data_IF_003626900447
#
_entry.id   IF_003626900447
#
_cell.length_a   1.000
_cell.length_b   1.000
_cell.length_c   1.000
_cell.angle_alpha   90.00
_cell.angle_beta   90.00
_cell.angle_gamma   90.00
#
_symmetry.space_group_name_H-M   'P 1'
#
loop_
_entity.id
_entity.type
_entity.pdbx_description
1 polymer ?
#
# COMPACT_ATOMS: atom_id res chain seq x y z
N UNK A 1 21.83 3.43 1.80
CA UNK A 1 21.72 4.73 0.97
C UNK A 1 20.12 5.25 1.26
N UNK A 2 19.80 6.48 1.80
CA UNK A 2 18.80 6.97 1.52
C UNK A 2 18.99 8.12 0.52
N UNK A 3 18.06 8.19 -0.45
CA UNK A 3 18.01 9.19 -1.29
C UNK A 3 16.88 9.71 -1.76
N UNK A 4 17.27 11.21 -1.64
CA UNK A 4 15.72 12.11 -2.07
C UNK A 4 15.74 12.56 -3.57
N UNK A 5 16.46 12.25 -4.14
CA UNK A 5 16.80 12.73 -5.77
C UNK A 5 18.13 11.80 -6.73
N UNK A 6 17.91 11.56 -7.88
CA UNK A 6 18.74 10.96 -8.62
C UNK A 6 20.30 11.57 -8.84
N UNK A 7 20.03 13.09 -7.90
CA UNK A 7 21.39 13.49 -7.86
C UNK A 7 22.60 13.17 -6.35
N UNK A 8 21.83 12.48 -5.82
CA UNK A 8 22.23 11.82 -4.75
C UNK A 8 23.13 10.26 -5.00
N UNK A 9 22.78 9.90 -6.04
CA UNK A 9 22.98 8.22 -6.28
C UNK A 9 24.42 8.00 -6.62
N UNK A 10 24.95 6.70 -5.51
CA UNK A 10 26.55 6.76 -5.41
C UNK A 10 26.97 6.78 -6.88
N UNK A 11 27.77 7.48 -7.13
CA UNK A 11 29.01 7.21 -8.37
C UNK A 11 29.93 5.69 -8.27
N UNK A 12 29.97 5.23 -7.29
CA UNK A 12 30.51 3.82 -7.05
C UNK A 12 29.58 2.78 -7.41
N UNK A 13 28.55 3.25 -7.30
CA UNK A 13 27.42 1.78 -7.89
C UNK A 13 27.95 1.70 -9.32
N UNK A 14 27.51 0.69 -9.64
CA UNK A 14 27.87 -0.29 -10.82
C UNK A 14 26.83 0.61 -11.78
N UNK A 15 26.69 0.72 -13.58
CA UNK A 15 25.77 1.84 -14.23
C UNK A 15 24.92 0.94 -14.57
N UNK A 16 24.46 -0.37 -14.26
CA UNK A 16 23.21 -1.17 -14.22
C UNK A 16 22.42 -0.59 -12.90
N UNK A 17 23.02 -0.52 -12.00
CA UNK A 17 22.20 -0.39 -10.47
C UNK A 17 21.81 1.15 -10.26
N UNK A 18 22.54 2.34 -10.80
CA UNK A 18 22.53 3.28 -10.71
C UNK A 18 21.58 3.60 -11.99
N UNK A 19 21.21 3.12 -12.72
CA UNK A 19 20.37 3.41 -13.90
C UNK A 19 18.60 3.01 -13.66
N UNK A 20 18.85 1.32 -12.77
CA UNK A 20 17.88 0.86 -12.28
C UNK A 20 16.93 2.10 -10.97
N UNK A 21 17.72 2.40 -10.05
CA UNK A 21 17.52 3.67 -9.04
C UNK A 21 16.85 4.76 -9.66
N UNK A 22 17.67 5.12 -10.54
CA UNK A 22 17.24 6.17 -11.77
C UNK A 22 15.30 5.86 -12.31
N UNK A 23 15.25 4.83 -13.01
CA UNK A 23 14.30 4.28 -12.93
C UNK A 23 13.04 4.21 -12.16
N UNK A 24 13.61 4.14 -10.85
CA UNK A 24 12.55 4.51 -9.46
C UNK A 24 11.99 5.49 -9.45
N UNK A 25 13.01 6.68 -9.24
CA UNK A 25 12.70 8.10 -9.34
C UNK A 25 12.03 8.62 -10.44
N UNK A 26 11.95 8.28 -11.91
CA UNK A 26 10.61 8.65 -12.58
C UNK A 26 9.55 8.88 -12.35
N UNK A 27 9.09 8.14 -11.42
CA UNK A 27 7.57 8.36 -10.41
C UNK A 27 6.48 8.09 -12.00
N UNK A 28 5.29 8.76 -11.29
CA UNK A 28 4.30 8.98 -12.11
C UNK A 28 3.94 10.31 -12.45
N UNK A 29 3.19 11.12 -11.78
CA UNK A 29 3.14 12.93 -11.39
C UNK A 29 4.33 13.47 -10.85
N UNK A 30 4.60 12.89 -9.51
CA UNK A 30 6.04 12.86 -9.01
C UNK A 30 6.86 12.03 -8.84
N UNK A 31 7.82 12.33 -8.63
CA UNK A 31 8.93 11.33 -8.27
C UNK A 31 8.87 11.11 -6.44
N UNK A 32 9.02 9.50 -6.04
CA UNK A 32 9.16 9.33 -5.04
C UNK A 32 9.94 10.04 -3.89
N UNK A 33 9.39 10.63 -2.93
CA UNK A 33 10.02 11.78 -1.74
C UNK A 33 11.52 10.93 -1.80
N UNK A 34 11.74 9.71 -1.34
CA UNK A 34 12.55 8.73 -0.65
C UNK A 34 12.46 7.50 -0.91
N UNK A 35 13.90 7.10 -1.72
CA UNK A 35 14.42 5.92 -1.83
C UNK A 35 15.52 5.49 -0.97
N UNK A 36 15.04 4.11 -0.17
CA UNK A 36 16.11 3.34 0.29
C UNK A 36 16.63 2.72 -0.55
N UNK A 37 17.85 2.52 -0.31
CA UNK A 37 18.87 1.28 -1.35
C UNK A 37 19.90 0.36 -0.51
N UNK A 38 19.35 -0.58 -0.24
CA UNK A 38 20.15 -1.20 0.51
C UNK A 38 21.42 -2.49 -0.86
N UNK A 39 22.31 -2.64 -0.63
CA UNK A 39 23.40 -2.89 -1.66
C UNK A 39 23.72 -4.42 -0.99
N UNK A 40 23.48 -5.07 -1.98
CA UNK A 40 23.79 -6.38 -1.52
C UNK A 40 25.37 -7.14 -2.68
N UNK A 41 26.08 -8.03 -1.96
CA UNK A 41 27.31 -8.81 -2.87
C UNK A 41 26.53 -9.54 -3.19
N UNK A 42 27.08 -10.16 -5.13
CA UNK A 42 26.50 -10.45 -5.98
C UNK A 42 26.01 -11.95 -6.02
N UNK A 43 26.86 -12.58 -5.07
CA UNK A 43 26.41 -13.78 -4.32
C UNK A 43 26.06 -14.24 -3.58
N UNK A 44 25.19 -12.97 -2.90
CA UNK A 44 23.98 -12.75 -1.38
C UNK A 44 22.78 -13.65 -1.92
N UNK A 45 21.97 -14.20 -1.47
CA UNK A 45 20.77 -14.93 -1.75
C UNK A 45 19.77 -14.10 -0.43
N UNK A 46 18.54 -13.69 -1.13
CA UNK A 46 17.59 -13.14 -0.27
C UNK A 46 16.54 -14.06 0.40
N UNK A 47 17.53 -14.90 1.63
CA UNK A 47 16.39 -15.66 2.67
C UNK A 47 15.68 -15.42 3.87
N UNK A 48 15.17 -15.66 4.71
CA UNK A 48 14.11 -15.58 5.66
C UNK A 48 15.16 -14.72 6.64
N UNK A 49 16.78 -15.10 7.17
CA UNK A 49 17.78 -14.74 8.05
C UNK A 49 18.24 -13.83 7.29
N UNK A 50 18.24 -13.21 6.03
CA UNK A 50 19.08 -12.34 5.19
C UNK A 50 19.56 -10.83 6.22
N UNK A 51 20.57 -10.49 6.17
CA UNK A 51 20.43 -9.05 6.77
C UNK A 51 19.75 -8.08 6.11
N UNK A 52 19.86 -8.08 4.57
CA UNK A 52 18.45 -7.14 4.25
C UNK A 52 16.95 -7.34 4.73
N UNK A 53 16.64 -8.09 5.21
CA UNK A 53 15.52 -8.36 5.93
C UNK A 53 15.52 -7.41 7.28
N UNK A 54 16.26 -7.93 8.13
CA UNK A 54 16.68 -7.50 8.94
C UNK A 54 16.84 -5.86 8.93
N UNK A 55 17.68 -5.72 7.82
CA UNK A 55 17.69 -4.23 7.77
C UNK A 55 16.19 -3.45 8.01
N UNK A 56 15.37 -3.75 6.50
CA UNK A 56 14.16 -3.46 5.84
C UNK A 56 13.20 -3.78 7.43
N UNK A 57 13.11 -4.46 8.54
CA UNK A 57 12.27 -4.40 9.34
C UNK A 57 12.86 -2.99 10.67
N UNK A 58 13.82 -2.39 10.25
CA UNK A 58 13.98 -1.04 10.80
C UNK A 58 13.75 -0.12 10.21
N UNK A 59 13.47 -0.30 9.01
CA UNK A 59 13.43 0.97 7.96
C UNK A 59 12.25 1.32 7.65
N UNK A 60 11.58 2.72 7.68
CA UNK A 60 9.94 3.32 7.42
C UNK A 60 10.30 3.55 5.99
N UNK A 61 9.29 2.40 5.49
CA UNK A 61 8.40 2.84 3.57
C UNK A 61 7.33 2.20 2.90
N UNK A 62 7.45 2.51 1.81
CA UNK A 62 5.63 1.93 1.51
C UNK A 62 5.87 1.45 0.65
N UNK A 63 6.93 1.11 0.03
CA UNK A 63 6.64 -0.03 -1.10
C UNK A 63 8.49 -0.48 -1.52
N UNK A 64 8.45 -1.93 -1.42
CA UNK A 64 9.85 -2.51 -1.80
C UNK A 64 9.88 -3.43 -3.11
N UNK A 65 10.98 -3.27 -3.45
CA UNK A 65 11.25 -4.16 -5.00
C UNK A 65 12.52 -4.92 -4.50
N UNK A 66 12.34 -6.16 -5.34
CA UNK A 66 13.63 -6.95 -5.26
C UNK A 66 14.94 -6.10 -6.23
N UNK A 67 15.78 -7.10 -5.92
CA UNK A 67 17.11 -6.46 -7.22
C UNK A 67 16.50 -6.56 -8.69
N UNK A 68 17.21 -6.50 -9.72
CA UNK A 68 16.61 -6.91 -11.24
C UNK A 68 16.52 -8.27 -11.55
N UNK A 69 17.25 -8.83 -10.50
CA UNK A 69 17.69 -9.93 -10.89
C UNK A 69 16.89 -11.48 -10.53
N UNK A 70 15.91 -10.62 -9.31
CA UNK A 70 15.54 -11.29 -8.36
C UNK A 70 14.35 -12.94 -8.80
N UNK A 71 14.82 -13.76 -8.00
CA UNK A 71 14.45 -14.92 -8.20
C UNK A 71 12.94 -15.11 -8.14
N UNK A 72 12.12 -16.35 -8.39
CA UNK A 72 10.79 -16.70 -7.40
C UNK A 72 10.79 -17.24 -6.27
N UNK A 73 12.12 -17.95 -5.79
CA UNK A 73 12.30 -18.60 -4.18
C UNK A 73 12.38 -16.90 -3.92
N UNK A 74 13.64 -16.04 -3.57
CA UNK A 74 13.69 -15.07 -3.16
C UNK A 74 11.89 -14.10 -3.22
N UNK A 75 11.76 -13.85 -3.95
CA UNK A 75 10.12 -13.19 -4.00
C UNK A 75 9.09 -13.62 -2.94
N UNK A 76 9.31 -14.84 -3.14
CA UNK A 76 8.36 -16.16 -2.15
C UNK A 76 9.06 -15.86 -0.17
N UNK A 77 9.91 -15.32 -0.20
CA UNK A 77 10.61 -15.21 0.84
C UNK A 77 10.40 -13.78 1.10
N UNK A 78 9.99 -13.04 0.56
CA UNK A 78 9.73 -11.15 1.11
C UNK A 78 8.50 -10.98 1.31
N UNK A 79 7.57 -11.72 0.09
CA UNK A 79 6.21 -11.85 0.09
C UNK A 79 6.01 -12.48 2.31
N UNK A 80 6.81 -13.73 2.24
CA UNK A 80 6.45 -14.10 3.49
C UNK A 80 7.22 -13.35 4.73
N UNK A 81 7.86 -12.51 4.63
CA UNK A 81 8.18 -11.86 5.58
C UNK A 81 7.36 -10.57 5.81
N UNK A 82 7.05 -10.01 4.45
CA UNK A 82 6.10 -9.09 4.44
C UNK A 82 4.64 -9.22 5.42
N UNK A 83 4.16 -10.27 4.70
CA UNK A 83 2.82 -10.35 5.15
C UNK A 83 2.90 -10.52 7.01
N UNK A 84 4.28 -11.39 7.68
CA UNK A 84 4.73 -11.48 8.84
C UNK A 84 4.78 -10.25 9.36
N UNK A 85 5.35 -9.16 8.70
CA UNK A 85 5.39 -7.52 9.05
C UNK A 85 4.50 -7.12 9.44
N UNK A 86 3.48 -7.21 8.54
CA UNK A 86 1.87 -6.90 8.62
C UNK A 86 1.13 -7.40 9.97
N UNK A 87 0.65 -8.63 9.77
CA UNK A 87 -0.04 -9.58 10.57
C UNK A 87 0.77 -9.24 12.36
N UNK A 88 2.13 -9.26 12.57
CA UNK A 88 2.71 -9.29 13.78
C UNK A 88 2.90 -7.68 14.65
N UNK A 89 3.75 -6.91 13.56
CA UNK A 89 3.98 -6.21 14.05
C UNK A 89 3.04 -4.40 13.50
N UNK A 90 1.89 -5.25 12.84
CA UNK A 90 1.24 -3.58 12.46
C UNK A 90 1.88 -3.14 10.95
N UNK A 91 2.71 -3.26 10.47
CA UNK A 91 3.27 -2.43 9.88
C UNK A 91 2.67 -1.79 8.16
N UNK A 92 3.01 -1.23 7.51
CA UNK A 92 1.85 -0.97 6.40
C UNK A 92 2.68 -1.34 5.26
N UNK A 93 3.71 -2.06 5.39
CA UNK A 93 4.64 -2.41 3.87
C UNK A 93 3.74 -2.92 3.04
N UNK A 94 4.41 -2.57 1.68
CA UNK A 94 3.98 -3.22 0.48
C UNK A 94 4.78 -3.76 -0.63
N UNK A 95 4.81 -4.66 -1.59
CA UNK A 95 5.88 -5.17 -2.32
C UNK A 95 5.32 -4.85 -4.11
N UNK A 96 5.93 -4.81 -4.91
CA UNK A 96 5.95 -5.12 -6.04
C UNK A 96 6.80 -6.47 -6.50
N UNK A 97 5.64 -7.51 -6.70
CA UNK A 97 7.16 -8.46 -6.69
C UNK A 97 6.55 -9.04 -8.17
N UNK A 98 7.95 -10.00 -8.87
CA UNK A 98 7.32 -10.49 -10.13
C UNK A 98 6.65 -11.65 -10.06
N UNK A 99 5.77 -11.98 -11.41
CA UNK A 99 4.91 -12.94 -11.30
C UNK A 99 4.81 -13.71 -10.25
N UNK A 100 4.32 -13.39 -8.83
CA UNK A 100 3.63 -14.03 -8.05
C UNK A 100 2.37 -14.13 -7.14
N UNK A 101 2.11 -15.05 -7.37
CA UNK A 101 0.53 -15.07 -6.98
C UNK A 101 0.51 -15.23 -5.53
N UNK A 102 0.60 -14.05 -5.04
CA UNK A 102 0.21 -13.60 -3.41
C UNK A 102 -1.13 -13.87 -2.67
N UNK A 103 -2.48 -13.42 -3.33
CA UNK A 103 -3.46 -13.24 -2.49
C UNK A 103 -3.35 -12.67 -1.80
N UNK A 104 -2.93 -11.36 -2.04
CA UNK A 104 -2.48 -10.45 -0.37
C UNK A 104 -3.05 -9.10 -1.28
N UNK A 105 -3.98 -8.23 -0.49
CA UNK A 105 -3.67 -6.71 -0.54
C UNK A 105 -2.46 -5.90 -0.52
N UNK A 106 -1.46 -6.39 -0.23
CA UNK A 106 0.02 -6.08 0.19
C UNK A 106 1.11 -6.59 -1.16
N UNK A 107 0.70 -6.79 -1.31
CA UNK A 107 1.40 -7.41 -2.86
C UNK A 107 0.82 -6.89 -4.53
N UNK A 108 1.98 -6.53 -4.63
CA UNK A 108 1.80 -6.31 -6.45
C UNK A 108 2.16 -7.06 -7.11
N UNK A 109 1.31 -8.00 -7.57
CA UNK A 109 1.97 -9.52 -9.03
C UNK A 109 2.06 -8.76 -10.04
N UNK A 110 3.37 -8.09 -10.46
CA UNK A 110 3.69 -7.73 -11.62
C UNK A 110 4.32 -8.70 -12.42
N UNK A 111 3.30 -8.75 -13.80
CA UNK A 111 3.34 -9.64 -15.21
C UNK A 111 3.39 -9.16 -15.81
N UNK A 112 4.69 -8.02 -16.57
CA UNK A 112 5.24 -7.88 -17.75
C UNK A 112 6.36 -8.47 -18.07
N UNK A 113 6.14 -8.57 -19.92
CA UNK A 113 7.38 -9.07 -20.25
C UNK A 113 7.59 -8.31 -21.24
N UNK A 114 8.61 -8.52 -22.01
CA UNK A 114 9.31 -7.76 -23.18
C UNK A 114 9.53 -6.21 -23.19
N UNK A 115 9.90 -5.94 -22.32
CA UNK A 115 9.68 -4.28 -21.73
C UNK A 115 11.10 -3.99 -22.30
N UNK A 116 10.67 -2.64 -23.48
CA UNK A 116 12.31 -2.52 -23.91
C UNK A 116 11.84 -1.00 -24.01
N UNK A 117 13.60 -0.43 -23.63
CA UNK A 117 13.67 0.91 -22.98
C UNK A 117 14.91 1.21 -23.56
N UNK A 118 15.07 2.06 -24.56
CA UNK A 118 16.66 2.76 -25.06
C UNK A 118 17.47 1.38 -25.42
N UNK A 119 16.47 0.26 -26.23
CA UNK A 119 17.45 -0.58 -26.49
C UNK A 119 17.60 -1.90 -26.27
N UNK A 120 17.61 -1.89 -24.49
CA UNK A 120 17.67 -2.44 -23.13
C UNK A 120 16.40 -3.65 -23.51
N UNK A 121 16.21 -4.60 -22.88
CA UNK A 121 14.64 -5.09 -22.80
C UNK A 121 15.09 -6.07 -21.26
N UNK A 122 13.94 -6.15 -20.36
CA UNK A 122 13.48 -6.48 -19.49
C UNK A 122 12.29 -6.95 -19.13
N UNK A 123 12.32 -7.99 -18.18
CA UNK A 123 11.32 -8.56 -17.84
C UNK A 123 10.87 -7.88 -16.27
N UNK A 124 9.46 -8.95 -15.90
CA UNK A 124 9.20 -8.14 -14.55
C UNK A 124 9.80 -8.17 -13.33
N UNK A 125 10.81 -8.80 -13.56
CA UNK A 125 11.70 -8.57 -12.39
C UNK A 125 12.76 -7.83 -12.19
N UNK A 126 13.38 -6.95 -13.62
CA UNK A 126 13.99 -6.49 -13.77
C UNK A 126 13.28 -4.54 -14.03
N UNK A 127 11.86 -4.83 -14.04
CA UNK A 127 11.05 -3.60 -13.89
C UNK A 127 9.88 -3.38 -12.64
N UNK A 128 9.99 -4.49 -11.77
CA UNK A 128 9.48 -4.50 -10.13
C UNK A 128 9.42 -2.39 -9.34
N UNK A 129 11.21 -2.77 -9.61
CA UNK A 129 11.36 -1.22 -9.12
C UNK A 129 11.06 0.13 -9.22
N UNK A 130 10.77 0.56 -11.01
CA UNK A 130 10.03 1.17 -11.84
C UNK A 130 8.64 1.33 -11.37
N UNK A 131 7.89 -0.04 -11.43
CA UNK A 131 6.57 0.00 -10.82
C UNK A 131 6.23 0.72 -8.95
N UNK A 132 7.10 -0.05 -8.36
CA UNK A 132 7.37 0.59 -7.08
C UNK A 132 7.67 2.20 -7.23
N UNK A 133 8.27 2.59 -7.79
CA UNK A 133 8.74 4.75 -8.27
C UNK A 133 7.41 5.05 -8.61
N UNK A 134 6.79 4.59 -9.55
CA UNK A 134 5.02 4.58 -10.07
C UNK A 134 3.95 5.27 -9.19
N UNK A 135 4.01 3.79 -8.72
CA UNK A 135 3.10 3.62 -7.39
C UNK A 135 3.19 5.01 -6.31
N UNK A 136 4.46 4.88 -6.06
CA UNK A 136 4.93 5.62 -4.70
C UNK A 136 4.66 7.22 -5.02
N UNK A 137 5.02 7.53 -6.50
CA UNK A 137 5.05 8.91 -7.55
C UNK A 137 3.08 9.61 -7.73
N UNK A 138 2.30 8.41 -7.56
CA UNK A 138 1.31 8.98 -7.85
C UNK A 138 -0.03 9.12 -6.82
N UNK A 139 0.03 10.14 -7.33
CA UNK A 139 -1.25 11.43 -5.84
C UNK A 139 -1.93 10.48 -5.29
N UNK A 140 -2.26 10.08 -4.11
CA UNK A 140 -3.55 9.93 -3.88
C UNK A 140 -5.02 9.73 -4.25
N UNK A 141 -5.43 11.01 -5.08
CA UNK A 141 -6.82 11.30 -5.29
C UNK A 141 -5.97 10.02 -6.54
N UNK A 142 -5.35 10.19 -7.71
CA UNK A 142 -5.14 9.56 -8.47
C UNK A 142 -5.30 7.52 -8.95
N UNK A 143 -5.56 7.06 -9.29
CA UNK A 143 -4.85 5.51 -10.02
C UNK A 143 -3.70 5.31 -10.71
N UNK A 144 -3.09 4.45 -10.05
CA UNK A 144 -1.98 4.07 -11.53
C UNK A 144 -2.75 3.16 -12.95
N UNK A 145 -4.10 3.28 -13.22
CA UNK A 145 -4.47 2.88 -14.01
C UNK A 145 -4.54 3.76 -15.69
N UNK A 146 -3.98 3.18 -16.31
CA UNK A 146 -3.45 3.48 -17.12
C UNK A 146 -2.67 4.79 -17.45
N UNK A 147 -1.70 4.54 -16.21
CA UNK A 147 -0.42 5.48 -16.11
C UNK A 147 0.54 5.20 -17.13
N UNK A 148 0.86 6.33 -17.82
CA UNK A 148 1.76 6.24 -18.97
C UNK A 148 3.12 5.98 -18.50
N UNK A 149 3.92 4.89 -19.53
CA UNK A 149 5.61 4.88 -18.89
C UNK A 149 6.41 5.21 -20.52
N UNK A 150 6.48 6.40 -20.51
CA UNK A 150 7.20 7.61 -22.01
C UNK A 150 8.25 6.97 -22.03
N UNK A 151 9.35 6.23 -20.96
CA UNK A 151 10.42 5.55 -21.02
C UNK A 151 10.16 4.18 -22.07
N UNK A 152 9.49 3.37 -22.40
CA UNK A 152 9.20 2.48 -22.67
C UNK A 152 8.67 2.53 -24.06
N UNK A 153 9.78 1.96 -24.92
CA UNK A 153 9.76 1.73 -26.36
C UNK A 153 8.23 1.20 -26.89
N UNK A 154 8.75 -0.24 -26.52
CA UNK A 154 7.51 -1.39 -26.57
C UNK A 154 7.88 -2.61 -25.72
N UNK A 155 6.74 -3.42 -25.53
CA UNK A 155 6.59 -4.47 -25.04
C UNK A 155 6.22 -5.99 -25.79
N UNK A 156 5.67 -6.72 -24.85
CA UNK A 156 5.21 -8.06 -25.41
C UNK A 156 3.61 -8.18 -25.41
N UNK A 157 3.44 -7.85 -26.21
CA UNK A 157 1.41 -7.40 -26.46
C UNK A 157 0.49 -8.34 -26.27
N UNK A 158 -0.32 -8.07 -24.75
CA UNK A 158 -1.30 -8.77 -24.60
C UNK A 158 -2.39 -8.56 -25.67
N UNK A 159 -3.48 -9.46 -26.17
CA UNK A 159 -5.26 -9.19 -26.61
C UNK A 159 -5.84 -8.92 -25.26
N UNK A 160 -7.01 -8.21 -25.41
CA UNK A 160 -7.90 -8.08 -24.54
C UNK A 160 -8.47 -8.49 -23.38
N UNK A 161 -8.47 -9.77 -23.91
CA UNK A 161 -8.69 -11.24 -23.47
C UNK A 161 -7.50 -11.66 -22.01
N UNK A 162 -6.53 -12.12 -23.04
CA UNK A 162 -5.28 -12.15 -21.75
C UNK A 162 -4.94 -10.97 -20.83
N UNK A 163 -5.19 -9.88 -21.09
CA UNK A 163 -5.32 -8.45 -20.04
C UNK A 163 -6.35 -8.57 -18.91
N UNK A 164 -7.78 -8.72 -19.62
CA UNK A 164 -8.80 -9.00 -18.67
C UNK A 164 -8.74 -10.62 -17.68
N UNK A 165 -7.67 -11.77 -18.52
CA UNK A 165 -7.43 -12.79 -17.71
C UNK A 165 -6.41 -12.62 -16.45
N UNK A 166 -5.83 -11.61 -16.93
CA UNK A 166 -4.24 -11.77 -15.87
C UNK A 166 -4.92 -10.49 -14.89
N UNK A 167 -5.55 -9.69 -15.06
CA UNK A 167 -6.44 -8.61 -14.13
C UNK A 167 -7.34 -9.66 -13.20
N UNK A 168 -7.94 -10.39 -13.67
CA UNK A 168 -9.13 -11.15 -12.76
C UNK A 168 -7.85 -12.29 -11.91
N UNK A 169 -6.86 -12.45 -12.22
CA UNK A 169 -5.88 -13.50 -11.39
C UNK A 169 -5.00 -12.30 -10.32
N UNK A 170 -5.52 -11.06 -10.55
CA UNK A 170 -4.42 -9.79 -9.86
C UNK A 170 -3.28 -9.70 -10.29
N UNK A 171 -2.85 -9.50 -11.64
CA UNK A 171 -2.06 -9.29 -11.98
C UNK A 171 -1.62 -8.13 -12.52
N UNK A 172 -1.20 -7.48 -12.53
CA UNK A 172 -0.87 -6.14 -12.75
C UNK A 172 0.10 -6.14 -14.31
N UNK A 173 -0.45 -5.58 -15.43
CA UNK A 173 -0.08 -5.67 -16.45
C UNK A 173 0.26 -4.39 -17.60
N UNK A 174 1.18 -4.24 -18.48
CA UNK A 174 1.25 -3.40 -19.25
C UNK A 174 0.81 -3.80 -20.33
N UNK A 175 0.18 -2.74 -21.28
CA UNK A 175 0.09 -2.42 -22.47
C UNK A 175 0.18 -1.68 -23.21
N UNK A 176 0.38 -1.83 -24.75
CA UNK A 176 0.48 -0.61 -25.71
C UNK A 176 -0.90 -0.41 -26.50
N UNK A 177 -0.92 1.06 -26.46
CA UNK A 177 -2.56 1.72 -27.03
C UNK A 177 -2.46 1.72 -28.39
N UNK A 178 -0.98 1.85 -28.73
CA UNK A 178 -1.01 2.13 -30.18
C UNK A 178 0.16 3.05 -30.82
N UNK A 179 0.01 3.76 -29.32
CA UNK A 179 1.10 5.24 -29.90
C UNK A 179 1.78 5.16 -28.49
N UNK A 180 1.73 4.59 -27.17
CA UNK A 180 2.25 4.20 -25.90
C UNK A 180 1.72 3.53 -25.15
N UNK A 181 3.04 2.86 -24.25
CA UNK A 181 2.69 2.02 -23.31
C UNK A 181 2.43 2.29 -22.34
N UNK A 182 1.44 1.44 -21.27
CA UNK A 182 0.70 2.14 -20.26
C UNK A 182 0.31 1.13 -19.39
N UNK A 183 0.74 1.55 -17.90
CA UNK A 183 -0.16 0.21 -16.99
C UNK A 183 -1.35 -0.43 -17.37
N UNK A 184 -1.84 -1.17 -17.25
CA UNK A 184 -3.19 -1.76 -17.36
C UNK A 184 -4.01 -1.61 -15.83
N UNK A 185 -5.17 -1.90 -15.34
CA UNK A 185 -5.36 -1.91 -14.13
C UNK A 185 -4.31 -1.99 -12.74
N UNK A 186 -4.72 -0.68 -12.23
CA UNK A 186 -4.30 -0.61 -10.92
C UNK A 186 -4.81 -1.70 -9.83
N UNK A 187 -4.07 -2.96 -10.09
CA UNK A 187 -4.83 -3.90 -9.00
C UNK A 187 -3.67 -4.54 -8.23
N UNK A 188 -3.61 -4.97 -6.89
CA UNK A 188 -2.66 -5.73 -6.40
C UNK A 188 -3.09 -7.59 -6.35
N UNK A 189 -2.42 -8.02 -6.03
CA UNK A 189 -2.95 -9.40 -5.99
C UNK A 189 -3.69 -10.25 -5.12
N UNK A 190 -5.07 -9.65 -4.43
CA UNK A 190 -6.03 -10.21 -3.55
C UNK A 190 -6.67 -10.57 -5.25
N UNK A 191 -7.19 -11.84 -4.86
CA UNK A 191 -8.15 -12.78 -5.92
C UNK A 191 -9.38 -13.10 -4.57
N UNK A 192 -8.81 -13.33 -3.55
CA UNK A 192 -10.01 -13.95 -2.70
C UNK A 192 -10.53 -12.74 -1.53
N UNK A 193 -11.55 -12.68 -1.42
CA UNK A 193 -12.83 -11.60 -1.07
C UNK A 193 -13.30 -11.90 0.01
N UNK A 194 -12.95 -12.78 1.14
CA UNK A 194 -13.55 -13.53 2.23
C UNK A 194 -13.50 -12.54 3.48
N UNK A 195 -15.22 -12.12 3.89
CA UNK A 195 -15.00 -11.26 4.80
C UNK A 195 -14.57 -9.38 3.98
N UNK A 196 -14.41 -9.33 3.20
CA UNK A 196 -13.84 -8.30 2.54
C UNK A 196 -14.79 -7.61 1.50
N UNK A 197 -14.57 -6.46 0.57
CA UNK A 197 -15.68 -6.12 -0.21
C UNK A 197 -14.00 -5.79 -1.74
N UNK A 198 -14.53 -5.89 -2.83
CA UNK A 198 -14.03 -6.20 -4.10
C UNK A 198 -12.76 -5.01 -4.26
N UNK A 199 -12.82 -3.62 -3.66
CA UNK A 199 -12.68 -2.29 -3.30
C UNK A 199 -11.04 -2.61 -2.70
N UNK A 200 -10.79 -3.85 -2.04
CA UNK A 200 -9.16 -4.41 -1.21
C UNK A 200 -8.68 -5.13 -2.77
N UNK A 201 -8.60 -4.98 -3.90
CA UNK A 201 -8.06 -5.32 -5.09
C UNK A 201 -7.48 -4.29 -5.47
N UNK A 202 -7.86 -3.17 -5.47
CA UNK A 202 -7.56 -1.76 -5.63
C UNK A 202 -6.07 -1.48 -4.77
N UNK A 203 -5.30 -0.71 -5.42
CA UNK A 203 -4.03 -0.30 -4.72
C UNK A 203 -4.51 0.84 -4.31
N UNK A 204 -5.12 2.03 -5.09
CA UNK A 204 -4.79 3.07 -4.66
C UNK A 204 -6.00 3.31 -3.23
N UNK A 205 -7.04 2.29 -3.14
CA UNK A 205 -7.79 1.81 -1.91
C UNK A 205 -6.97 1.73 -1.26
N UNK A 206 -6.20 0.62 -1.32
CA UNK A 206 -5.20 0.41 0.18
C UNK A 206 -3.91 1.23 0.51
N UNK A 207 -3.90 1.50 -0.48
CA UNK A 207 -2.85 3.06 -0.33
C UNK A 207 -3.34 4.41 0.73
N UNK A 208 -5.02 3.89 0.50
CA UNK A 208 -5.70 5.72 1.28
C UNK A 208 -5.93 4.39 2.78
N UNK A 209 -6.56 3.28 2.89
CA UNK A 209 -6.49 2.90 3.96
C UNK A 209 -5.36 2.45 5.01
N UNK A 210 -4.22 2.12 4.51
CA UNK A 210 -2.71 1.98 4.78
C UNK A 210 -2.34 3.45 5.55
N UNK A 211 -2.12 4.78 4.73
CA UNK A 211 -2.33 5.82 5.34
C UNK A 211 -3.35 6.26 6.37
N UNK A 212 -4.52 6.10 6.04
CA UNK A 212 -5.05 6.71 7.41
C UNK A 212 -5.20 5.74 8.75
N UNK A 213 -4.18 4.34 8.41
CA UNK A 213 -4.33 3.78 9.64
C UNK A 213 -2.95 4.25 10.18
N UNK A 214 -2.00 4.61 8.83
CA UNK A 214 -0.59 5.27 9.77
C UNK A 214 -0.42 6.45 10.48
N UNK A 215 -1.81 7.22 9.74
CA UNK A 215 -1.76 8.57 10.31
C UNK A 215 -2.35 8.51 12.13
N UNK A 216 -3.48 7.49 12.00
CA UNK A 216 -4.15 7.72 13.31
C UNK A 216 -3.06 7.25 14.10
N UNK A 217 -2.88 6.24 13.89
CA UNK A 217 -1.73 5.21 14.77
C UNK A 217 -0.76 5.85 15.19
N UNK A 218 -0.06 6.81 14.38
CA UNK A 218 1.04 8.23 15.02
C UNK A 218 0.99 9.22 15.68
N UNK A 219 -0.42 9.53 15.02
CA UNK A 219 -1.32 10.77 15.84
C UNK A 219 -1.64 10.66 17.64
N UNK A 220 -1.75 8.87 17.49
CA UNK A 220 -2.33 8.55 18.83
C UNK A 220 -1.13 8.39 19.71
N UNK A 221 0.30 8.11 19.12
CA UNK A 221 1.25 7.66 20.22
C UNK A 221 2.01 9.24 20.07
N UNK A 222 1.82 9.66 19.32
CA UNK A 222 2.92 10.97 19.58
C UNK A 222 1.95 12.00 20.35
N UNK A 223 0.78 11.63 21.21
CA UNK A 223 -0.06 13.37 21.58
C UNK A 223 -1.12 12.49 22.34
N UNK A 224 -1.26 11.55 22.50
CA UNK A 224 -2.24 10.61 23.24
C UNK A 224 -1.37 9.82 24.46
N UNK A 225 -0.59 8.37 23.83
CA UNK A 225 -0.58 7.47 24.93
C UNK A 225 0.76 7.99 26.01
N UNK A 226 -0.23 7.57 27.03
CA UNK A 226 1.18 8.10 28.22
C UNK A 226 0.84 9.41 28.23
N UNK A 227 0.18 10.04 27.72
CA UNK A 227 0.43 11.64 27.88
C UNK A 227 -1.06 12.26 28.67
N UNK A 228 -2.27 11.40 28.60
CA UNK A 228 -3.77 11.34 28.72
C UNK A 228 -4.28 10.89 29.77
N UNK A 229 -4.97 10.79 30.91
CA UNK A 229 -5.58 9.84 31.61
C UNK A 229 -6.76 9.81 30.89
N UNK A 230 -6.77 7.93 30.90
CA UNK A 230 -7.90 7.51 30.33
C UNK A 230 -9.73 7.87 30.89
N UNK A 231 -9.44 9.06 30.83
CA UNK A 231 -11.47 9.93 30.85
C UNK A 231 -12.17 9.84 29.60
N UNK A 232 -13.60 9.48 30.00
CA UNK A 232 -14.60 9.59 29.15
C UNK A 232 -14.08 10.89 28.38
N UNK A 233 -14.16 11.75 29.12
CA UNK A 233 -13.61 13.58 28.10
C UNK A 233 -12.38 13.09 27.63
N UNK A 234 -11.54 12.62 27.76
CA UNK A 234 -10.41 12.49 27.04
C UNK A 234 -10.59 11.44 25.92
N UNK A 235 -11.30 10.94 25.70
CA UNK A 235 -11.70 9.32 24.77
C UNK A 235 -12.24 9.99 24.05
N UNK A 236 -13.37 11.43 24.09
CA UNK A 236 -14.27 12.27 23.24
C UNK A 236 -13.25 13.09 22.39
N UNK A 237 -12.23 13.41 23.03
CA UNK A 237 -11.41 14.61 22.67
C UNK A 237 -10.26 13.81 21.62
N UNK A 238 -9.86 12.78 21.59
CA UNK A 238 -9.35 11.77 20.53
C UNK A 238 -10.10 11.64 19.26
N UNK A 239 -11.83 11.22 19.89
CA UNK A 239 -12.59 10.72 18.75
C UNK A 239 -12.62 12.06 18.09
N UNK A 240 -13.01 13.21 18.62
CA UNK A 240 -12.96 14.13 17.47
C UNK A 240 -11.94 15.19 16.85
N UNK A 241 -10.53 14.50 17.61
CA UNK A 241 -9.14 14.71 16.35
C UNK A 241 -9.23 13.76 15.39
N UNK A 242 -10.14 12.90 15.72
CA UNK A 242 -9.94 11.57 14.47
C UNK A 242 -11.07 12.54 13.70
N UNK A 243 -12.04 12.50 13.79
CA UNK A 243 -13.08 13.30 13.07
C UNK A 243 -12.81 14.31 12.06
N UNK A 244 -11.65 15.39 12.92
CA UNK A 244 -11.49 16.65 12.11
C UNK A 244 -10.97 15.62 10.77
N UNK A 245 -9.74 14.62 11.58
CA UNK A 245 -9.06 14.37 10.43
C UNK A 245 -9.48 13.65 9.35
N UNK A 246 -10.91 12.60 9.21
CA UNK A 246 -11.59 12.39 8.05
C UNK A 246 -12.41 13.20 7.58
N UNK A 247 -12.71 14.48 8.31
CA UNK A 247 -13.40 15.54 7.36
C UNK A 247 -12.69 16.07 6.65
N UNK A 248 -10.79 16.06 7.06
CA UNK A 248 -10.14 16.84 5.67
C UNK A 248 -10.06 15.79 4.60
N UNK A 249 -9.98 14.43 4.62
CA UNK A 249 -10.16 13.51 3.97
C UNK A 249 -11.34 13.53 2.74
N UNK A 250 -12.23 13.80 3.57
CA UNK A 250 -13.56 13.92 2.96
C UNK A 250 -13.71 15.07 1.99
N UNK A 251 -13.09 16.36 2.27
CA UNK A 251 -12.80 17.35 1.61
C UNK A 251 -11.81 17.36 0.58
N UNK A 252 -11.19 16.56 0.76
CA UNK A 252 -9.99 16.44 -0.22
C UNK A 252 -10.59 14.91 -1.20
N UNK A 253 -11.67 14.68 -1.16
CA UNK A 253 -12.43 13.66 -2.54
C UNK A 253 -11.61 12.22 -2.16
N UNK A 254 -11.07 12.12 -0.93
CA UNK A 254 -10.39 10.69 -1.11
C UNK A 254 -11.11 9.77 0.03
N UNK A 255 -12.54 9.87 0.75
CA UNK A 255 -13.50 9.54 1.30
C UNK A 255 -14.75 10.33 1.16
N UNK A 256 -15.63 9.43 1.08
CA UNK A 256 -17.18 9.90 1.14
C UNK A 256 -17.49 10.49 2.58
N UNK A 257 -18.35 11.98 2.19
CA UNK A 257 -18.92 12.06 3.64
C UNK A 257 -19.66 11.57 4.83
N UNK A 258 -20.02 10.18 4.81
CA UNK A 258 -20.57 9.53 5.51
C UNK A 258 -19.87 8.67 6.56
N UNK A 259 -18.71 9.30 6.84
CA UNK A 259 -18.01 8.61 7.83
C UNK A 259 -18.11 8.97 8.83
N UNK A 260 -17.73 7.58 10.04
CA UNK A 260 -18.12 7.67 11.06
C UNK A 260 -16.65 7.67 12.43
N UNK A 261 -16.73 8.06 13.87
CA UNK A 261 -15.70 7.88 14.65
C UNK A 261 -16.40 7.80 16.22
N UNK A 262 -16.40 6.95 16.87
CA UNK A 262 -16.69 7.03 18.20
C UNK A 262 -16.27 5.72 19.10
N UNK A 263 -16.47 5.71 20.63
CA UNK A 263 -16.22 4.57 21.04
C UNK A 263 -17.07 3.73 20.71
N UNK A 264 -16.10 2.18 20.68
CA UNK A 264 -16.66 1.11 19.78
C UNK A 264 -17.37 0.41 21.47
N UNK A 265 -18.22 0.66 21.32
CA UNK A 265 -19.40 -0.19 22.33
C UNK A 265 -19.26 -1.33 23.04
N UNK A 266 -19.53 -2.04 21.66
CA UNK A 266 -19.56 -3.72 22.11
C UNK A 266 -18.08 -3.90 22.39
N UNK A 267 -16.95 -3.53 21.87
CA UNK A 267 -15.73 -3.77 21.92
C UNK A 267 -15.60 -3.52 23.58
N UNK A 268 -15.85 -2.34 23.82
CA UNK A 268 -15.90 -1.95 25.57
C UNK A 268 -16.53 -2.61 26.47
N UNK A 269 -17.51 -2.90 25.65
CA UNK A 269 -18.72 -4.16 26.70
C UNK A 269 -17.93 -5.66 26.73
N UNK A 270 -17.91 -6.33 25.94
CA UNK A 270 -17.06 -7.23 25.91
C UNK A 270 -16.06 -7.38 26.57
N UNK A 271 -14.94 -6.22 26.68
CA UNK A 271 -14.06 -6.13 27.44
C UNK A 271 -13.52 -6.06 29.14
N UNK A 272 -15.26 -5.25 29.24
CA UNK A 272 -15.90 -5.57 30.88
C UNK A 272 -16.12 -6.21 30.85
N UNK A 273 -16.83 -7.42 30.54
CA UNK A 273 -17.23 -8.68 31.28
C UNK A 273 -16.39 -9.86 31.06
N UNK A 274 -15.26 -9.48 30.22
CA UNK A 274 -13.77 -10.62 30.56
C UNK A 274 -13.13 -9.70 31.90
N UNK A 275 -13.46 -8.72 31.88
CA UNK A 275 -12.81 -8.19 33.34
C UNK A 275 -13.92 -8.36 34.73
N UNK A 276 -14.77 -9.06 34.18
CA UNK A 276 -15.77 -9.40 35.90
C UNK A 276 -16.44 -8.26 36.01
N UNK A 277 -16.59 -7.06 35.19
CA UNK A 277 -17.88 -6.45 35.34
C UNK A 277 -19.16 -6.62 34.88
N UNK A 278 -20.36 -6.75 35.74
CA UNK A 278 -21.13 -7.05 34.94
C UNK A 278 -21.81 -6.08 34.06
N UNK A 279 -22.04 -5.70 32.40
CA UNK A 279 -23.00 -4.81 31.94
C UNK A 279 -23.92 -4.89 31.64
N UNK A 280 -25.12 -6.00 31.94
CA UNK A 280 -26.27 -6.20 31.71
C UNK A 280 -27.25 -5.10 31.41
N UNK A 281 -27.25 -4.62 33.15
CA UNK A 281 -28.02 -3.27 33.19
C UNK A 281 -27.46 -2.04 33.09
N UNK A 282 -26.38 -1.80 32.29
CA UNK A 282 -25.55 -0.83 31.91
C UNK A 282 -26.18 -0.05 30.67
N UNK A 283 -26.64 1.09 30.56
CA UNK A 283 -27.02 1.90 29.36
C UNK A 283 -25.86 1.90 28.84
N UNK A 284 -25.92 2.38 27.26
CA UNK A 284 -24.74 2.55 26.07
C UNK A 284 -24.21 3.57 26.72
N UNK A 285 -24.28 4.54 27.59
CA UNK A 285 -23.52 5.82 28.09
C UNK A 285 -22.79 5.42 29.49
N UNK A 286 -23.14 4.61 30.19
CA UNK A 286 -22.69 4.04 30.92
C UNK A 286 -21.53 3.45 30.40
N UNK A 287 -21.66 2.47 29.51
CA UNK A 287 -20.41 1.11 29.25
C UNK A 287 -19.77 2.51 28.41
N UNK A 288 -19.85 3.44 27.81
CA UNK A 288 -18.68 4.57 27.67
C UNK A 288 -17.58 5.02 28.24
N UNK A 289 -18.80 5.30 29.42
CA UNK A 289 -17.67 6.40 30.96
C UNK A 289 -17.25 4.79 31.61
N UNK A 290 -17.34 3.78 31.52
CA UNK A 290 -16.72 2.83 32.11
C UNK A 290 -15.06 3.24 32.13
N UNK A 291 -14.53 2.64 33.71
CA UNK A 291 -12.85 2.41 33.31
C UNK A 291 -12.70 1.48 32.90
N UNK A 292 -11.71 1.61 31.79
CA UNK A 292 -11.61 0.42 31.12
C UNK A 292 -9.83 0.71 31.29
N UNK A 293 -9.34 0.78 31.89
CA UNK A 293 -7.85 1.12 32.82
C UNK A 293 -6.78 1.67 31.56
N UNK A 294 -6.21 0.88 30.95
CA UNK A 294 -5.48 1.47 30.26
C UNK A 294 -5.91 1.16 28.72
N UNK A 295 -6.67 0.60 28.70
CA UNK A 295 -7.02 0.67 27.06
C UNK A 295 -8.44 1.62 26.96
N UNK A 296 -8.32 2.02 25.24
CA UNK A 296 -9.50 2.68 24.55
C UNK A 296 -10.00 2.03 23.31
N UNK A 297 -11.17 1.67 23.42
CA UNK A 297 -11.81 0.90 22.31
C UNK A 297 -12.57 2.34 21.20
N UNK A 298 -12.36 2.50 20.15
CA UNK A 298 -12.31 2.92 18.72
C UNK A 298 -12.96 2.19 18.08
N UNK A 299 -14.49 2.81 17.38
CA UNK A 299 -14.83 2.37 15.95
C UNK A 299 -14.14 2.94 14.71
N UNK A 300 -14.28 3.08 13.95
CA UNK A 300 -13.99 3.96 12.73
C UNK A 300 -14.58 3.89 11.35
N UNK A 301 -15.67 4.79 10.36
CA UNK A 301 -16.30 3.68 9.52
C UNK A 301 -16.07 5.10 8.48
N UNK A 302 -15.65 4.18 7.40
CA UNK A 302 -14.63 5.28 6.70
C UNK A 302 -15.36 4.81 4.81
N UNK A 303 -15.76 5.25 3.83
CA UNK A 303 -16.04 4.87 2.75
C UNK A 303 -14.90 5.84 1.43
N UNK A 304 -13.84 4.57 1.11
CA UNK A 304 -13.24 5.38 0.10
C UNK A 304 -13.80 5.46 -0.94
N UNK A 305 -12.90 7.08 -1.86
CA UNK A 305 -13.91 7.25 -3.04
C UNK A 305 -12.85 6.72 -4.25
N UNK A 306 -12.81 5.74 -5.11
CA UNK A 306 -12.14 5.51 -5.79
C UNK A 306 -11.96 6.20 -7.25
N UNK A 307 -11.20 6.16 -8.49
CA UNK A 307 -11.07 6.96 -9.34
C UNK A 307 -11.46 6.43 -10.17
N UNK A 308 -12.49 6.98 -11.19
CA UNK A 308 -13.31 6.79 -12.25
C UNK A 308 -12.18 6.08 -13.34
N UNK A 309 -12.33 4.30 -13.55
CA UNK A 309 -12.06 3.67 -14.33
C UNK A 309 -12.56 3.04 -15.62
N UNK A 310 -13.85 3.15 -15.18
CA UNK A 310 -14.66 2.75 -16.47
C UNK A 310 -15.80 3.70 -16.64
N UNK A 311 -15.82 3.86 -17.78
CA UNK A 311 -16.62 4.83 -18.38
C UNK A 311 -18.00 4.25 -19.79
N UNK A 312 -18.89 4.12 -19.77
CA UNK A 312 -19.86 3.79 -20.61
C UNK A 312 -20.74 4.75 -21.12
N UNK A 313 -20.15 5.03 -22.65
CA UNK A 313 -20.83 6.10 -23.15
C UNK A 313 -21.75 5.97 -24.16
N UNK A 314 -22.97 6.03 -24.67
CA UNK A 314 -24.17 5.77 -25.14
C UNK A 314 -24.23 7.14 -25.84
N UNK A 315 -24.01 6.63 -27.53
CA UNK A 315 -24.46 8.13 -27.96
C UNK A 315 -25.92 7.78 -29.09
N UNK A 316 -26.69 8.26 -29.06
CA UNK A 316 -28.12 8.80 -29.75
C UNK A 316 -28.04 9.52 -30.95
N UNK A 317 -28.58 9.08 -32.37
CA UNK A 317 -28.22 10.01 -33.32
C UNK A 317 -29.80 10.39 -33.87
#
# INVERSE_FOLDING_TARGET
>A
YTLTSTAQIPATLGVANQASIRRVFSGNTNPPKKVLVYVMDAADVIAADSAVLTWLATQKFDYLAGPDDITAAEAGVIKTWLLNQRSDYHAIYKAVLPDLTADSEAIVDFAGSGILVDGTTFDAAGYCGRIAGLIAGTPMRQSITYAALPEVDDIDRLTSLEMDTAVGKGQLVLYHDGEKVKCGRGVNSLTTVTGKSDIWKKIKIVELLDMVQQDIRLTIQDNYIGKLPNTYDNKLQLVTAISVYLQALAKDDLIASDFSCGIDVDAQDAWLQEQGTPTVDMSEQEIKEANTGTHVFLSIYINPIDAMEDVAVNIYL
#
